data_IF_078082231568
#
_entry.id   IF_078082231568
#
_cell.length_a   1.000
_cell.length_b   1.000
_cell.length_c   1.000
_cell.angle_alpha   90.00
_cell.angle_beta   90.00
_cell.angle_gamma   90.00
#
_symmetry.space_group_name_H-M   'P 1'
#
loop_
_entity.id
_entity.type
_entity.pdbx_description
1 polymer ?
#
# COMPACT_ATOMS: atom_id res chain seq x y z
N UNK A 1 -24.69 17.81 3.46
CA UNK A 1 -24.82 16.20 3.17
C UNK A 1 -23.45 15.61 3.62
N UNK A 2 -23.42 15.22 4.75
CA UNK A 2 -22.18 14.33 5.25
C UNK A 2 -22.30 13.61 4.05
N UNK A 3 -21.25 13.31 3.20
CA UNK A 3 -21.04 11.85 2.40
C UNK A 3 -20.66 10.92 3.46
N UNK A 4 -21.41 9.90 3.61
CA UNK A 4 -21.00 8.60 3.71
C UNK A 4 -19.98 8.19 3.64
N UNK A 5 -18.48 7.75 4.61
CA UNK A 5 -17.63 7.48 4.16
C UNK A 5 -18.07 6.06 3.10
N UNK A 6 -17.23 5.75 2.66
CA UNK A 6 -16.97 4.25 1.56
C UNK A 6 -17.00 3.33 2.68
N UNK A 7 -17.74 2.55 2.45
CA UNK A 7 -17.84 1.12 2.69
C UNK A 7 -16.51 0.65 3.03
N UNK A 8 -16.19 0.18 3.94
CA UNK A 8 -14.76 -0.62 3.66
C UNK A 8 -15.28 -1.99 2.48
N UNK A 9 -14.11 -1.84 1.94
CA UNK A 9 -14.40 -3.42 0.31
C UNK A 9 -14.33 -4.33 1.24
N UNK A 10 -15.90 -4.76 0.86
CA UNK A 10 -16.49 -6.37 0.81
C UNK A 10 -15.08 -7.20 0.55
N UNK A 11 -14.50 -7.48 1.37
CA UNK A 11 -12.60 -7.87 0.27
C UNK A 11 -12.98 -9.62 0.72
N UNK A 12 -12.14 -10.34 0.65
CA UNK A 12 -11.13 -11.08 0.62
C UNK A 12 -11.40 -12.16 2.01
N UNK A 13 -12.08 -11.80 3.11
CA UNK A 13 -11.85 -12.18 4.09
C UNK A 13 -13.33 -12.74 4.50
N UNK A 14 -14.06 -13.13 3.16
CA UNK A 14 -14.92 -14.32 3.17
C UNK A 14 -14.40 -15.09 1.80
N UNK A 15 -13.19 -15.27 1.72
CA UNK A 15 -13.39 -16.37 0.71
C UNK A 15 -12.89 -17.70 1.54
N UNK A 16 -13.50 -18.90 1.02
CA UNK A 16 -13.45 -20.59 1.60
C UNK A 16 -11.93 -19.97 1.18
N UNK A 17 -11.20 -21.21 2.75
CA UNK A 17 -9.83 -21.50 2.52
C UNK A 17 -9.56 -22.10 0.89
N UNK A 18 -8.43 -22.04 0.71
CA UNK A 18 -7.81 -23.20 -0.62
C UNK A 18 -8.83 -23.13 -1.94
N UNK A 19 -9.71 -21.92 -1.76
CA UNK A 19 -10.69 -22.00 -3.20
C UNK A 19 -10.42 -20.97 -4.12
N UNK A 20 -9.03 -20.69 -4.50
CA UNK A 20 -8.80 -19.99 -6.02
C UNK A 20 -7.03 -19.91 -5.80
N UNK A 21 -6.93 -20.06 -7.51
CA UNK A 21 -5.67 -20.60 -7.44
C UNK A 21 -4.62 -18.66 -8.02
N UNK A 22 -5.64 -17.47 -8.06
CA UNK A 22 -5.07 -16.67 -8.36
C UNK A 22 -6.05 -15.49 -7.32
N UNK A 23 -4.68 -14.64 -6.68
CA UNK A 23 -5.80 -13.28 -6.36
C UNK A 23 -4.89 -12.11 -6.98
N UNK A 24 -5.59 -11.77 -7.72
CA UNK A 24 -5.09 -10.29 -8.09
C UNK A 24 -5.59 -8.99 -7.85
N UNK A 25 -4.57 -7.82 -6.66
CA UNK A 25 -5.28 -7.59 -6.26
C UNK A 25 -4.88 -5.81 -6.45
N UNK A 26 -5.43 -4.91 -7.27
CA UNK A 26 -4.93 -3.79 -8.05
C UNK A 26 -5.26 -2.21 -7.26
N UNK A 27 -3.99 -1.93 -6.65
CA UNK A 27 -4.51 -0.62 -5.91
C UNK A 27 -5.40 -0.73 -4.89
N UNK A 28 -5.36 -1.92 -3.38
CA UNK A 28 -6.08 -1.64 -2.61
C UNK A 28 -5.30 -2.08 -1.31
N UNK A 29 -3.91 -2.65 -1.30
CA UNK A 29 -3.60 -2.89 -0.25
C UNK A 29 -2.97 -1.52 0.85
N UNK A 30 -2.84 -0.78 0.32
CA UNK A 30 -2.88 0.64 1.12
C UNK A 30 -4.20 0.75 2.01
N UNK A 31 -5.17 0.81 1.48
CA UNK A 31 -6.79 0.87 1.95
C UNK A 31 -6.90 0.24 3.11
N UNK A 32 -6.17 -0.80 3.29
CA UNK A 32 -6.62 -1.10 4.79
C UNK A 32 -5.99 -1.15 5.74
N UNK A 33 -6.76 -0.96 7.30
CA UNK A 33 -6.18 -0.80 8.01
C UNK A 33 -5.13 -1.38 8.64
N UNK A 34 -5.13 -3.34 8.56
CA UNK A 34 -4.18 -4.38 9.04
C UNK A 34 -3.85 -4.65 7.83
N UNK A 35 -2.84 -4.71 7.21
CA UNK A 35 -2.22 -5.17 6.44
C UNK A 35 -1.96 -6.66 6.02
N UNK A 36 -1.47 -6.86 7.36
CA UNK A 36 -1.22 -8.26 7.88
C UNK A 36 -2.24 -9.04 7.84
N UNK A 37 -3.24 -8.79 8.51
CA UNK A 37 -4.62 -9.55 8.15
C UNK A 37 -5.11 -9.85 7.13
N UNK A 38 -4.84 -8.64 5.82
CA UNK A 38 -5.26 -9.03 4.88
C UNK A 38 -4.68 -10.35 4.26
N UNK A 39 -2.55 -9.74 4.05
CA UNK A 39 -2.27 -11.17 3.87
C UNK A 39 -2.31 -12.15 4.07
N UNK A 40 -2.46 -12.24 5.51
CA UNK A 40 -3.19 -13.65 6.02
C UNK A 40 -4.38 -14.33 5.07
N UNK A 41 -5.56 -13.86 5.35
CA UNK A 41 -6.82 -14.22 4.33
C UNK A 41 -6.42 -13.91 2.59
N UNK A 42 -5.54 -13.56 2.85
CA UNK A 42 -4.71 -14.26 0.90
C UNK A 42 -4.50 -15.51 1.21
N UNK A 43 -3.74 -15.56 1.64
CA UNK A 43 -2.59 -16.72 1.89
C UNK A 43 -3.39 -17.86 2.00
N UNK A 44 -4.76 -17.61 2.79
CA UNK A 44 -5.34 -18.81 3.55
C UNK A 44 -6.16 -19.14 2.26
N UNK A 45 -6.90 -18.07 1.12
CA UNK A 45 -8.19 -18.49 0.58
C UNK A 45 -7.35 -19.10 -0.95
N UNK A 46 -6.21 -18.72 -1.25
CA UNK A 46 -5.01 -19.52 -2.00
C UNK A 46 -4.99 -20.88 -2.30
N UNK A 47 -4.69 -21.75 -3.28
CA UNK A 47 -4.46 -22.88 -3.51
C UNK A 47 -3.34 -23.79 -3.52
N UNK A 48 -2.41 -24.42 -2.76
CA UNK A 48 -1.16 -24.72 -2.77
C UNK A 48 -0.63 -24.55 -4.03
N UNK A 49 0.58 -23.59 -4.57
CA UNK A 49 1.06 -23.27 -5.46
C UNK A 49 0.29 -21.92 -6.59
N UNK A 50 -0.78 -21.43 -5.66
CA UNK A 50 -1.19 -20.51 -6.16
C UNK A 50 -0.69 -19.15 -6.22
N UNK A 51 -1.17 -18.13 -6.73
CA UNK A 51 -0.09 -16.91 -7.07
C UNK A 51 -1.18 -15.62 -6.84
N UNK A 52 -0.31 -15.29 -5.77
CA UNK A 52 -0.48 -13.21 -5.13
C UNK A 52 0.32 -12.27 -6.05
N UNK A 53 -0.65 -11.67 -6.99
CA UNK A 53 -0.40 -10.49 -7.45
C UNK A 53 -1.09 -8.59 -6.88
N UNK A 54 -0.20 -8.37 -6.32
CA UNK A 54 -0.68 -6.74 -6.24
C UNK A 54 0.04 -5.74 -6.36
N UNK A 55 -0.99 -4.96 -6.29
CA UNK A 55 0.05 -2.86 -6.30
C UNK A 55 -0.19 -2.05 -5.39
N UNK A 56 0.22 -1.59 -5.17
CA UNK A 56 -0.15 -0.45 -3.56
C UNK A 56 0.26 0.83 -3.63
N UNK A 57 0.19 1.79 -3.04
CA UNK A 57 1.24 3.02 -2.97
C UNK A 57 2.12 2.99 -1.97
N UNK A 58 3.52 3.74 -2.55
CA UNK A 58 4.28 3.85 -0.99
C UNK A 58 4.65 4.76 -0.50
N UNK A 59 5.83 4.67 0.35
CA UNK A 59 6.13 5.70 1.38
C UNK A 59 6.75 7.12 0.31
N UNK A 60 6.79 7.45 -0.93
CA UNK A 60 7.20 8.26 -1.48
C UNK A 60 6.02 9.32 -2.08
N UNK A 61 4.62 8.38 -1.84
CA UNK A 61 2.96 9.06 -2.35
C UNK A 61 3.06 10.60 -1.81
N UNK A 62 2.20 11.37 -2.76
CA UNK A 62 2.71 12.61 -2.08
C UNK A 62 3.27 13.42 -1.72
N UNK A 63 4.79 13.21 -1.81
CA UNK A 63 6.05 14.05 -1.13
C UNK A 63 5.63 15.43 -1.50
N UNK A 64 5.33 15.88 -2.51
CA UNK A 64 5.45 17.26 -2.14
C UNK A 64 4.01 17.71 -2.15
N UNK A 65 3.35 16.94 -1.93
CA UNK A 65 2.10 17.66 -1.01
C UNK A 65 2.20 17.38 0.48
N UNK A 66 3.05 16.43 1.27
CA UNK A 66 3.76 16.23 2.52
C UNK A 66 4.65 17.26 2.71
N UNK A 67 5.48 17.80 1.79
CA UNK A 67 6.68 18.87 2.30
C UNK A 67 5.34 20.25 2.23
N UNK A 68 4.77 20.49 1.70
CA UNK A 68 3.90 21.39 1.88
C UNK A 68 3.12 21.90 3.23
N UNK A 69 2.38 20.69 3.57
CA UNK A 69 1.61 20.41 5.06
C UNK A 69 2.65 20.84 6.24
N UNK A 70 3.74 20.15 5.70
CA UNK A 70 5.12 20.28 7.10
C UNK A 70 5.47 21.91 6.91
N UNK A 71 5.67 22.83 5.89
CA UNK A 71 5.59 24.13 5.49
C UNK A 71 4.82 24.40 6.32
N UNK A 72 3.45 24.24 6.08
CA UNK A 72 2.21 25.04 6.85
C UNK A 72 1.89 24.93 8.10
N UNK A 73 2.45 23.53 8.69
CA UNK A 73 2.74 23.02 10.41
C UNK A 73 1.48 22.70 10.10
N UNK A 74 0.80 21.90 9.23
CA UNK A 74 -0.11 20.95 8.85
C UNK A 74 -0.23 19.98 9.43
N UNK A 75 -1.19 19.48 9.96
CA UNK A 75 -1.11 17.74 10.07
C UNK A 75 -1.30 17.05 8.67
N UNK A 76 -0.63 15.73 8.77
CA UNK A 76 -0.29 15.20 7.34
C UNK A 76 -1.54 15.23 6.43
N UNK A 77 -1.19 15.03 5.02
CA UNK A 77 -2.38 15.28 4.48
C UNK A 77 -3.02 13.84 3.91
N UNK A 78 -2.25 12.94 3.86
CA UNK A 78 -2.45 11.16 4.07
C UNK A 78 -1.81 10.27 5.11
N UNK A 79 -2.05 9.45 5.45
CA UNK A 79 -1.56 8.26 6.49
C UNK A 79 -0.22 7.77 5.17
N UNK A 80 0.56 7.07 6.48
CA UNK A 80 1.69 6.19 5.99
C UNK A 80 1.47 5.44 5.24
N UNK A 81 2.11 4.95 4.24
CA UNK A 81 2.01 3.64 3.30
C UNK A 81 3.57 3.16 3.46
N UNK A 82 3.16 1.73 3.54
CA UNK A 82 4.40 1.05 4.23
C UNK A 82 5.35 0.21 2.78
N UNK A 83 6.49 0.63 3.46
CA UNK A 83 7.56 0.35 2.25
C UNK A 83 7.47 -0.94 1.70
N UNK A 84 8.77 -0.86 0.62
CA UNK A 84 8.69 -2.21 -0.64
C UNK A 84 8.88 -3.36 0.64
N UNK A 85 9.91 -3.13 1.07
CA UNK A 85 10.85 -4.39 1.35
C UNK A 85 9.69 -4.53 2.68
N UNK A 86 9.03 -3.75 3.68
CA UNK A 86 8.49 -4.27 4.89
C UNK A 86 7.01 -5.19 4.38
N UNK A 87 6.80 -5.09 3.29
CA UNK A 87 5.97 -5.93 2.25
C UNK A 87 6.30 -6.83 1.96
N UNK A 88 7.37 -6.96 1.27
CA UNK A 88 8.20 -8.66 1.28
C UNK A 88 8.63 -8.80 2.46
N UNK A 89 8.89 -8.41 3.62
CA UNK A 89 9.12 -8.99 4.78
C UNK A 89 8.18 -9.84 4.99
N UNK A 90 6.78 -9.00 5.59
CA UNK A 90 5.46 -9.64 5.49
C UNK A 90 5.23 -10.61 5.02
N UNK A 91 5.39 -10.88 3.60
CA UNK A 91 5.33 -11.87 2.79
C UNK A 91 5.70 -13.32 3.43
N UNK A 92 7.00 -13.01 3.16
CA UNK A 92 8.17 -14.20 3.38
C UNK A 92 7.57 -14.71 4.87
N UNK A 93 7.40 -13.98 6.21
CA UNK A 93 6.53 -14.13 7.67
C UNK A 93 5.19 -15.25 7.54
N UNK A 94 4.11 -14.73 6.80
CA UNK A 94 2.94 -15.40 6.43
C UNK A 94 3.00 -16.63 5.90
N UNK A 95 4.24 -16.71 5.04
CA UNK A 95 4.64 -18.22 4.72
C UNK A 95 4.47 -18.04 3.10
N UNK A 96 4.34 -16.96 2.19
CA UNK A 96 4.34 -16.90 0.58
C UNK A 96 6.01 -17.14 0.78
N UNK A 97 5.87 -18.37 -0.78
CA UNK A 97 7.31 -18.04 -1.66
C UNK A 97 8.27 -17.18 -2.40
N UNK A 98 9.11 -16.72 -2.33
CA UNK A 98 9.76 -16.70 -3.73
C UNK A 98 8.86 -14.64 -3.61
N UNK A 99 8.93 -13.78 -3.06
CA UNK A 99 8.09 -12.96 -3.37
C UNK A 99 9.38 -11.97 -3.88
N UNK A 100 8.62 -11.62 -5.17
CA UNK A 100 8.98 -10.18 -5.72
C UNK A 100 8.49 -8.96 -5.52
N UNK A 101 9.62 -8.02 -5.87
CA UNK A 101 9.05 -6.63 -5.37
C UNK A 101 9.94 -5.87 -6.26
N UNK A 102 8.63 -4.65 -6.83
CA UNK A 102 8.88 -3.82 -7.96
C UNK A 102 8.10 -2.56 -7.39
N UNK A 103 9.14 -1.16 -7.24
CA UNK A 103 8.47 -0.45 -7.83
C UNK A 103 8.87 1.04 -8.60
N UNK A 104 7.80 2.04 -8.98
CA UNK A 104 8.04 2.84 -9.59
C UNK A 104 7.78 4.16 -9.38
N UNK A 105 8.30 4.90 -9.53
CA UNK A 105 7.70 6.81 -9.41
C UNK A 105 6.82 7.04 -10.87
N UNK A 106 5.67 7.48 -10.47
CA UNK A 106 4.99 8.25 -11.64
C UNK A 106 4.80 9.82 -11.28
N UNK A 107 5.06 10.66 -11.67
CA UNK A 107 4.67 12.10 -11.56
C UNK A 107 3.58 12.60 -12.70
N UNK A 108 2.50 12.84 -11.93
CA UNK A 108 1.36 13.59 -12.64
C UNK A 108 1.83 15.09 -12.36
N UNK A 109 1.76 16.13 -13.83
CA UNK A 109 1.49 17.27 -14.16
C UNK A 109 0.09 18.01 -13.81
N UNK A 110 0.00 19.19 -13.21
CA UNK A 110 -1.21 19.58 -12.93
C UNK A 110 -1.12 21.56 -13.08
N UNK A 111 -1.60 21.88 -13.96
CA UNK A 111 -1.58 23.35 -14.85
C UNK A 111 -2.17 24.07 -13.28
N UNK A 112 -2.91 23.83 -12.44
CA UNK A 112 -3.38 24.66 -10.92
C UNK A 112 -3.25 23.92 -10.19
N UNK A 113 -3.52 24.00 -8.87
CA UNK A 113 -4.09 23.66 -7.18
C UNK A 113 -5.50 22.84 -7.03
N UNK A 114 -6.62 23.70 -7.50
CA UNK A 114 -7.29 23.29 -8.04
C UNK A 114 -7.95 22.25 -8.56
N UNK A 115 -7.24 21.93 -9.98
CA UNK A 115 -7.23 20.53 -10.28
C UNK A 115 -6.64 19.73 -9.82
N UNK A 116 -5.50 19.62 -9.22
CA UNK A 116 -4.74 18.40 -8.53
C UNK A 116 -5.61 18.18 -7.22
N UNK A 117 -6.16 19.29 -6.52
CA UNK A 117 -7.08 18.83 -5.07
C UNK A 117 -8.01 18.57 -5.75
N UNK A 118 -8.80 18.38 -6.87
CA UNK A 118 -10.08 17.34 -7.28
C UNK A 118 -9.47 16.55 -8.11
N UNK A 119 -8.59 15.93 -8.08
CA UNK A 119 -8.13 14.77 -8.98
C UNK A 119 -8.11 14.20 -7.58
N UNK A 120 -7.45 14.45 -6.77
CA UNK A 120 -6.78 13.53 -5.77
C UNK A 120 -8.21 13.26 -4.53
N UNK A 121 -9.24 14.15 -4.81
CA UNK A 121 -10.89 13.82 -4.18
C UNK A 121 -11.28 12.34 -4.69
N UNK A 122 -10.76 12.23 -6.16
CA UNK A 122 -11.26 11.12 -6.56
C UNK A 122 -10.72 9.89 -6.33
N UNK A 123 -9.21 9.87 -5.56
CA UNK A 123 -8.85 8.97 -4.96
C UNK A 123 -9.19 8.16 -3.14
N UNK A 124 -9.79 9.12 -3.01
CA UNK A 124 -10.29 9.16 -1.29
C UNK A 124 -9.70 9.70 -0.68
N UNK A 125 -10.21 9.16 1.05
CA UNK A 125 -9.88 10.31 2.09
C UNK A 125 -8.79 10.26 2.57
N UNK A 126 -8.28 11.36 3.07
CA UNK A 126 -7.30 10.93 4.67
C UNK A 126 -7.41 9.90 5.69
N UNK A 127 -7.03 8.98 5.52
CA UNK A 127 -7.03 8.23 6.92
C UNK A 127 -6.38 8.12 7.97
N UNK A 128 -5.12 9.21 7.77
CA UNK A 128 -4.42 9.54 9.13
C UNK A 128 -5.28 9.82 10.15
N UNK A 129 -4.97 9.17 11.47
CA UNK A 129 -5.24 9.41 12.83
C UNK A 129 -5.49 11.01 12.83
N UNK A 130 -4.08 11.55 13.24
CA UNK A 130 -4.15 12.91 13.46
C UNK A 130 -4.40 13.65 11.81
N UNK A 131 -5.19 13.38 11.22
CA UNK A 131 -5.61 14.28 10.00
C UNK A 131 -6.33 15.52 10.47
N UNK A 132 -6.42 16.62 10.40
CA UNK A 132 -7.03 17.70 10.10
C UNK A 132 -8.68 17.53 10.44
N UNK A 133 -9.29 17.62 12.00
CA UNK A 133 -10.40 17.32 12.22
C UNK A 133 -11.47 17.98 11.68
N UNK A 134 -10.98 19.16 12.22
CA UNK A 134 -12.20 20.36 11.62
C UNK A 134 -12.57 20.97 10.04
N UNK A 135 -13.12 21.83 10.29
CA UNK A 135 -14.13 22.40 8.88
C UNK A 135 -12.78 23.12 7.68
N UNK A 136 -12.90 22.63 6.77
CA UNK A 136 -11.42 23.84 5.73
C UNK A 136 -12.47 24.46 5.27
N UNK A 137 -12.27 25.27 6.13
CA UNK A 137 -12.55 27.00 5.16
C UNK A 137 -12.00 27.79 4.04
N UNK A 138 -12.74 28.26 2.93
CA UNK A 138 -12.12 29.42 1.98
C UNK A 138 -11.38 29.90 2.19
N UNK A 139 -10.59 30.23 3.69
CA UNK A 139 -9.29 30.79 3.69
C UNK A 139 -8.20 29.82 3.83
N UNK A 140 -8.19 28.85 4.80
CA UNK A 140 -7.70 27.24 4.65
C UNK A 140 -7.16 26.86 3.21
N UNK A 141 -8.38 26.78 2.48
CA UNK A 141 -7.98 26.33 0.48
C UNK A 141 -7.17 27.21 0.01
N UNK A 142 -7.59 29.34 -0.25
CA UNK A 142 -6.62 29.68 -0.36
C UNK A 142 -4.93 29.36 0.10
N UNK A 143 -4.85 28.90 1.33
CA UNK A 143 -3.45 29.28 1.73
C UNK A 143 -2.65 28.12 1.13
N UNK A 144 -3.58 26.79 1.53
CA UNK A 144 -3.22 25.53 0.42
C UNK A 144 -2.76 26.05 -0.75
N UNK A 145 -3.36 26.45 -1.49
CA UNK A 145 -3.45 26.39 -2.86
C UNK A 145 -2.19 27.39 -3.08
N UNK A 146 -1.96 28.71 -2.48
CA UNK A 146 -0.73 29.42 -2.62
C UNK A 146 0.53 28.88 -1.91
N UNK A 147 0.65 28.00 -1.50
CA UNK A 147 1.65 27.02 -0.83
C UNK A 147 2.25 26.09 -2.01
N UNK A 148 1.19 25.61 -2.56
CA UNK A 148 0.96 24.52 -3.13
C UNK A 148 1.70 25.39 -4.78
N UNK A 149 1.16 26.19 -5.29
CA UNK A 149 1.75 26.90 -6.32
C UNK A 149 2.89 27.27 -5.92
N UNK A 150 3.59 27.72 -4.31
CA UNK A 150 5.09 28.57 -4.28
C UNK A 150 5.95 27.18 -4.15
N UNK A 151 5.60 25.86 -3.85
CA UNK A 151 6.71 24.62 -3.29
C UNK A 151 6.36 23.52 -4.23
N UNK A 152 5.64 23.42 -5.08
CA UNK A 152 5.47 22.26 -5.80
C UNK A 152 5.30 22.09 -7.84
N UNK A 153 5.51 23.27 -7.80
CA UNK A 153 6.51 23.87 -9.03
C UNK A 153 7.80 23.86 -9.25
N UNK A 154 8.46 23.28 -10.11
CA UNK A 154 10.09 22.79 -10.45
C UNK A 154 10.31 24.64 -10.89
N UNK A 155 9.40 25.24 -11.74
CA UNK A 155 10.11 26.72 -12.29
C UNK A 155 8.31 27.27 -12.36
N UNK A 156 8.37 28.96 -11.92
CA UNK A 156 7.06 29.60 -12.17
C UNK A 156 6.46 29.56 -13.34
N UNK A 157 6.54 29.20 -14.35
CA UNK A 157 6.20 28.93 -15.56
C UNK A 157 5.79 27.49 -15.66
N UNK A 158 6.36 26.25 -14.79
CA UNK A 158 5.88 24.98 -15.24
C UNK A 158 4.59 24.77 -14.25
N UNK A 159 3.93 23.06 -14.90
CA UNK A 159 3.26 22.80 -13.80
C UNK A 159 3.32 22.06 -12.52
N UNK A 160 2.20 22.43 -11.78
CA UNK A 160 2.84 21.19 -10.11
C UNK A 160 3.15 20.14 -10.80
N UNK A 161 4.25 19.50 -9.86
CA UNK A 161 4.41 18.08 -10.30
C UNK A 161 4.08 17.62 -8.73
N UNK A 162 3.37 16.26 -8.80
CA UNK A 162 2.83 15.03 -7.64
C UNK A 162 3.29 13.95 -8.03
N UNK A 163 4.41 13.39 -6.91
CA UNK A 163 4.85 12.00 -7.39
C UNK A 163 4.38 10.86 -6.81
N UNK A 164 3.88 9.81 -7.26
CA UNK A 164 3.15 8.84 -6.45
C UNK A 164 4.27 7.44 -6.84
N UNK A 165 4.17 7.11 -5.83
CA UNK A 165 5.14 5.62 -5.49
C UNK A 165 4.12 4.01 -6.15
N UNK A 166 4.68 3.65 -6.51
CA UNK A 166 3.65 2.11 -7.41
C UNK A 166 4.39 1.06 -6.83
N UNK A 167 4.20 0.52 -6.11
CA UNK A 167 4.75 -0.77 -5.31
C UNK A 167 4.07 -1.55 -6.41
N UNK A 168 4.64 -3.38 -6.52
CA UNK A 168 4.26 -3.72 -7.52
C UNK A 168 4.70 -5.69 -6.93
N UNK A 169 3.85 -6.77 -6.37
CA UNK A 169 4.40 -7.75 -5.74
C UNK A 169 3.42 -8.33 -5.98
N UNK A 170 4.34 -10.02 -6.88
CA UNK A 170 3.89 -11.20 -6.79
C UNK A 170 4.84 -12.49 -6.05
N UNK A 171 3.82 -13.12 -5.42
CA UNK A 171 4.45 -14.47 -4.64
C UNK A 171 3.18 -15.50 -4.89
N UNK A 172 4.24 -16.58 -4.39
CA UNK A 172 3.37 -18.16 -4.51
C UNK A 172 2.98 -18.51 -3.15
N UNK A 173 2.04 -19.61 -2.79
CA UNK A 173 1.55 -20.08 -1.79
C UNK A 173 2.30 -21.43 -1.96
N UNK A 174 3.57 -21.68 -1.14
CA UNK A 174 3.84 -22.61 -1.38
C UNK A 174 3.57 -23.83 -1.19
N UNK A 175 4.13 -25.48 -1.61
CA UNK A 175 3.27 -26.50 -1.08
C UNK A 175 4.09 -26.66 0.73
N UNK A 176 3.66 -27.41 1.45
CA UNK A 176 4.12 -27.70 2.79
C UNK A 176 5.86 -28.59 2.10
N UNK A 177 6.62 -28.25 2.37
CA UNK A 177 7.84 -28.75 2.77
C UNK A 177 7.45 -29.68 3.57
N UNK A 178 7.83 -31.17 3.00
CA UNK A 178 7.94 -32.56 3.65
C UNK A 178 9.12 -32.88 4.14
N UNK A 179 9.35 -31.97 5.25
CA UNK A 179 10.81 -32.50 6.13
C UNK A 179 10.97 -34.10 5.82
N UNK A 180 11.68 -34.61 5.19
CA UNK A 180 12.70 -35.86 5.23
C UNK A 180 13.04 -36.26 6.80
N UNK A 181 11.76 -37.35 7.31
CA UNK A 181 12.36 -37.63 8.91
C UNK A 181 13.67 -37.49 8.77
N UNK A 182 14.75 -37.41 9.47
CA UNK A 182 15.91 -37.64 9.81
C UNK A 182 16.47 -39.37 9.65
N UNK A 183 17.11 -39.64 9.04
CA UNK A 183 17.64 -41.06 8.67
C UNK A 183 18.06 -41.80 10.09
N UNK A 184 17.45 -42.68 10.01
CA UNK A 184 17.59 -43.30 11.34
C UNK A 184 19.08 -43.23 11.49
N UNK A 185 19.18 -43.65 13.02
CA UNK A 185 21.08 -43.58 13.35
C UNK A 185 21.25 -44.92 12.88
N UNK A 186 22.73 -44.58 12.06
CA UNK A 186 23.27 -46.44 11.46
C UNK A 186 23.53 -47.38 12.84
N UNK A 187 22.83 -48.56 12.55
CA UNK A 187 22.32 -49.73 13.52
C UNK A 187 24.43 -50.11 13.74
N UNK A 188 24.89 -49.78 14.78
CA UNK A 188 26.05 -50.41 15.34
C UNK A 188 26.25 -51.88 15.33
N UNK A 189 26.61 -52.47 14.37
CA UNK A 189 27.21 -54.32 14.57
C UNK A 189 28.16 -54.25 15.56
N UNK A 190 27.89 -54.31 17.03
CA UNK A 190 29.13 -54.62 17.58
C UNK A 190 29.64 -56.47 17.71
N UNK A 191 30.82 -56.59 16.61
CA UNK A 191 31.44 -57.82 16.83
C UNK A 191 32.05 -58.29 18.22
N UNK A 192 31.44 -59.27 18.30
CA UNK A 192 31.95 -59.98 19.50
C UNK A 192 32.63 -61.02 19.01
#
# INVERSE_FOLDING_TARGET
RLGRAPAPPQGVAELPEQSVQLIWANMLAHQVADPRSLLQAWHAALELDGFLMFSCFGPDTLRELRSVYAALGWPPPAHEFTDMHDWGDQLFRIGFAEPVMDMEHVTLTFESPARLLDELRGLGGNLHPDRFAGLRTPSWRRRLEAAMDAHMRPAADQPLNLTFEIIYSHALRPKPRVTRAAAAPPIAYSLD
#
